data_IF_032682059067
#
_entry.id   IF_032682059067
#
_cell.length_a   1.000
_cell.length_b   1.000
_cell.length_c   1.000
_cell.angle_alpha   90.00
_cell.angle_beta   90.00
_cell.angle_gamma   90.00
#
_symmetry.space_group_name_H-M   'P 1'
#
loop_
_entity.id
_entity.type
_entity.pdbx_description
1 polymer ?
#
# COMPACT_ATOMS: atom_id res chain seq x y z
N UNK A 1 24.63 -2.09 -19.32
CA UNK A 1 26.25 -1.52 -18.77
C UNK A 1 25.82 -1.53 -17.35
N UNK A 2 26.76 -2.21 -16.43
CA UNK A 2 26.72 -2.28 -15.10
C UNK A 2 26.97 -1.32 -14.16
N UNK A 3 26.32 -0.92 -13.62
CA UNK A 3 26.74 0.70 -12.64
C UNK A 3 27.92 0.28 -12.01
N UNK A 4 28.59 1.08 -12.08
CA UNK A 4 30.41 0.48 -11.10
C UNK A 4 29.95 0.44 -9.40
N UNK A 5 29.70 -1.00 -9.01
CA UNK A 5 30.24 -1.43 -7.57
C UNK A 5 29.87 0.14 -7.08
N UNK A 6 31.28 0.62 -7.21
CA UNK A 6 31.84 2.16 -6.73
C UNK A 6 30.60 3.19 -6.41
N UNK A 7 29.46 3.12 -7.08
CA UNK A 7 27.65 4.07 -7.27
C UNK A 7 26.61 3.50 -5.96
N UNK A 8 27.23 1.76 -5.62
CA UNK A 8 26.25 1.90 -4.52
C UNK A 8 26.27 2.53 -3.13
N UNK A 9 25.45 2.63 -2.62
CA UNK A 9 25.09 3.03 -0.95
C UNK A 9 25.53 2.23 -0.53
N UNK A 10 26.65 2.84 1.14
CA UNK A 10 27.61 1.82 1.67
C UNK A 10 26.75 1.84 3.53
N UNK A 11 27.03 1.23 4.07
CA UNK A 11 26.91 1.17 5.37
C UNK A 11 27.18 2.23 6.19
N UNK A 12 28.32 3.11 5.92
CA UNK A 12 28.69 4.47 5.95
C UNK A 12 27.88 5.45 6.36
N UNK A 13 27.39 5.38 4.62
CA UNK A 13 26.23 6.23 4.39
C UNK A 13 24.91 6.14 5.34
N UNK A 14 24.54 4.73 5.51
CA UNK A 14 23.44 4.72 6.07
C UNK A 14 23.55 5.34 7.84
N UNK A 15 24.81 5.49 8.35
CA UNK A 15 25.02 5.68 9.83
C UNK A 15 25.66 7.24 9.26
N UNK A 16 25.67 7.62 8.83
CA UNK A 16 25.52 9.16 8.62
C UNK A 16 24.35 9.22 8.02
N UNK A 17 23.60 8.95 7.63
CA UNK A 17 22.21 9.25 7.54
C UNK A 17 21.12 8.74 8.99
N UNK A 18 21.77 7.97 9.49
CA UNK A 18 20.82 7.64 11.21
C UNK A 18 21.22 8.60 11.85
N UNK A 19 22.64 9.48 12.53
CA UNK A 19 22.86 10.69 13.01
C UNK A 19 22.37 11.93 12.17
N UNK A 20 22.18 12.54 11.21
CA UNK A 20 21.19 13.49 10.55
C UNK A 20 20.09 13.62 11.11
N UNK A 21 19.33 12.07 11.00
CA UNK A 21 18.08 12.15 10.99
C UNK A 21 17.39 11.91 12.33
N UNK A 22 18.09 11.69 13.16
CA UNK A 22 18.16 11.58 14.84
C UNK A 22 16.87 12.40 15.16
N UNK A 23 17.23 13.55 15.53
CA UNK A 23 16.46 14.37 15.86
C UNK A 23 15.06 14.73 15.29
N UNK A 24 14.75 14.25 14.02
CA UNK A 24 13.30 14.28 13.40
C UNK A 24 12.65 12.86 13.00
N UNK A 25 13.15 11.72 13.10
CA UNK A 25 12.81 10.58 12.48
C UNK A 25 12.62 9.97 14.10
N UNK A 26 10.99 9.15 14.22
CA UNK A 26 10.95 8.66 14.94
C UNK A 26 11.57 7.08 14.76
N UNK A 27 11.95 6.47 15.89
CA UNK A 27 12.09 5.06 15.59
C UNK A 27 10.97 3.91 15.99
N UNK A 28 10.41 3.96 15.08
CA UNK A 28 9.09 3.08 14.76
C UNK A 28 9.02 1.77 15.61
N UNK A 29 8.15 1.28 16.40
CA UNK A 29 7.35 -0.16 17.09
C UNK A 29 8.41 -1.22 16.22
N UNK A 30 8.04 -2.44 16.65
CA UNK A 30 8.62 -3.99 16.23
C UNK A 30 6.92 -4.61 16.59
N UNK A 31 6.32 -4.89 16.19
CA UNK A 31 4.87 -5.49 17.18
C UNK A 31 5.06 -6.63 16.39
N UNK A 32 4.49 -7.89 17.10
CA UNK A 32 3.61 -9.02 16.99
C UNK A 32 2.49 -9.26 17.50
N UNK A 33 1.94 -9.99 16.83
CA UNK A 33 0.74 -10.94 16.82
C UNK A 33 0.08 -11.63 16.89
N UNK A 34 0.08 -12.25 17.65
CA UNK A 34 -0.44 -13.90 18.06
C UNK A 34 -1.30 -14.35 16.78
N UNK A 35 -2.83 -13.34 16.87
CA UNK A 35 -3.67 -13.98 16.27
C UNK A 35 -3.48 -13.61 14.59
N UNK A 36 -1.98 -12.77 14.02
CA UNK A 36 -1.34 -12.50 12.96
C UNK A 36 -0.67 -14.04 12.65
N UNK A 37 0.03 -14.63 13.54
CA UNK A 37 1.32 -15.57 13.39
C UNK A 37 0.08 -16.98 13.62
N UNK A 38 -0.93 -16.59 13.50
CA UNK A 38 -2.24 -17.86 13.82
C UNK A 38 -2.67 -18.32 11.59
N UNK A 39 -2.55 -16.96 11.56
CA UNK A 39 -3.10 -17.01 10.16
C UNK A 39 -1.78 -17.19 8.96
N UNK A 40 -0.55 -16.47 9.37
CA UNK A 40 0.19 -16.70 8.43
C UNK A 40 0.87 -18.02 8.67
N UNK A 41 0.89 -19.05 10.08
CA UNK A 41 1.50 -20.17 10.35
C UNK A 41 2.93 -20.02 10.15
N UNK A 42 3.25 -18.58 11.05
CA UNK A 42 4.31 -18.13 11.23
C UNK A 42 4.83 -17.01 12.10
N UNK A 43 5.96 -17.21 12.85
CA UNK A 43 6.04 -15.64 14.12
C UNK A 43 6.16 -14.79 13.01
N UNK A 44 5.28 -13.34 12.91
CA UNK A 44 5.40 -12.48 11.83
C UNK A 44 5.82 -10.79 12.61
N UNK A 45 6.88 -10.66 12.68
CA UNK A 45 7.11 -9.12 13.48
C UNK A 45 6.86 -7.87 12.30
N UNK A 46 5.55 -6.99 12.94
CA UNK A 46 5.41 -5.63 12.06
C UNK A 46 6.50 -4.72 12.69
N UNK A 47 6.92 -4.13 11.32
CA UNK A 47 7.61 -2.64 11.65
C UNK A 47 6.76 -1.55 11.58
N UNK A 48 6.10 -0.72 11.78
CA UNK A 48 5.62 -0.04 11.92
C UNK A 48 5.59 1.53 11.48
N UNK A 49 5.89 1.71 10.22
CA UNK A 49 6.28 3.04 9.38
C UNK A 49 4.82 3.78 9.06
N UNK A 50 4.48 3.11 9.23
CA UNK A 50 3.28 4.10 9.21
C UNK A 50 2.52 4.95 10.28
N UNK A 51 2.87 4.36 11.82
CA UNK A 51 3.29 5.34 12.68
C UNK A 51 4.64 6.55 12.84
N UNK A 52 5.09 6.97 11.61
CA UNK A 52 6.46 7.81 11.27
C UNK A 52 5.64 9.19 11.27
N UNK A 53 6.42 10.46 11.58
CA UNK A 53 5.79 11.05 11.55
C UNK A 53 5.28 11.83 10.05
N UNK A 54 4.80 11.25 8.94
CA UNK A 54 4.43 11.73 7.76
C UNK A 54 3.20 10.91 7.80
N UNK A 55 2.98 9.67 8.38
CA UNK A 55 2.75 8.14 8.23
C UNK A 55 3.15 7.88 7.21
N UNK A 56 4.31 7.33 7.12
CA UNK A 56 5.05 6.63 6.55
C UNK A 56 6.57 6.99 6.34
N UNK A 57 7.59 5.54 6.24
CA UNK A 57 8.71 6.09 5.79
C UNK A 57 9.55 7.15 5.05
N UNK A 58 9.08 7.84 3.99
CA UNK A 58 9.18 8.83 2.99
C UNK A 58 10.06 9.73 3.84
N UNK A 59 9.76 9.98 5.13
CA UNK A 59 10.52 11.26 5.73
C UNK A 59 11.75 10.97 5.96
N UNK A 60 12.32 9.89 6.01
CA UNK A 60 13.90 9.20 6.24
C UNK A 60 14.69 9.72 5.25
N UNK A 61 14.15 9.11 4.16
CA UNK A 61 14.75 9.69 2.71
C UNK A 61 14.95 11.51 2.68
N UNK A 62 13.55 11.57 2.48
CA UNK A 62 13.63 12.66 2.60
C UNK A 62 14.34 14.31 2.99
N UNK A 63 14.41 13.71 4.49
CA UNK A 63 15.28 14.46 5.22
C UNK A 63 16.24 14.47 5.15
N UNK A 64 16.92 13.24 4.78
CA UNK A 64 18.44 13.04 4.83
C UNK A 64 19.01 14.15 3.78
N UNK A 65 18.16 13.74 2.62
CA UNK A 65 18.92 14.87 1.61
C UNK A 65 18.32 16.31 1.25
N UNK A 66 17.34 16.96 2.03
CA UNK A 66 17.13 17.90 2.26
C UNK A 66 18.29 18.77 3.44
N UNK A 67 18.18 18.09 4.43
CA UNK A 67 19.13 18.86 5.61
C UNK A 67 20.85 19.08 4.87
N UNK A 68 20.79 18.45 4.08
CA UNK A 68 22.40 18.84 2.74
C UNK A 68 22.14 19.81 2.05
N UNK A 69 21.33 20.62 2.17
CA UNK A 69 21.08 21.79 1.14
C UNK A 69 21.36 23.38 1.81
N UNK A 70 21.89 23.82 1.31
CA UNK A 70 22.05 25.37 1.44
C UNK A 70 21.05 26.03 2.08
N UNK A 71 21.13 26.64 3.52
CA UNK A 71 20.04 27.91 3.13
C UNK A 71 19.64 28.62 2.13
N UNK A 72 18.18 28.47 2.52
CA UNK A 72 17.58 29.98 0.82
C UNK A 72 17.68 28.73 -0.29
N UNK A 73 17.87 27.67 -0.42
CA UNK A 73 17.44 26.54 -1.47
C UNK A 73 16.36 26.53 -1.84
N UNK A 74 15.61 26.65 -2.43
CA UNK A 74 14.24 26.11 -3.15
C UNK A 74 14.54 24.74 -3.56
N UNK A 75 13.19 24.09 -3.22
CA UNK A 75 13.00 22.60 -3.13
C UNK A 75 11.65 22.33 -3.85
N UNK A 76 11.60 21.63 -4.99
CA UNK A 76 10.58 21.01 -5.82
C UNK A 76 10.39 19.71 -6.06
N UNK A 77 9.45 18.67 -5.42
CA UNK A 77 9.08 17.70 -5.95
C UNK A 77 7.78 17.37 -6.43
N UNK A 78 7.41 16.13 -6.94
CA UNK A 78 6.49 15.61 -7.85
C UNK A 78 5.85 14.26 -7.03
N UNK A 79 4.49 14.80 -6.37
CA UNK A 79 4.20 12.95 -5.82
C UNK A 79 2.55 13.59 -5.47
N UNK A 80 1.55 12.83 -5.65
CA UNK A 80 0.46 12.99 -4.68
C UNK A 80 0.06 11.71 -3.37
N UNK A 81 1.27 11.63 -2.90
CA UNK A 81 1.42 10.67 -2.03
C UNK A 81 2.73 11.01 -0.81
N UNK A 82 2.93 9.78 -0.30
CA UNK A 82 4.19 9.92 0.88
C UNK A 82 5.27 10.58 0.92
N UNK A 83 5.68 10.58 -0.42
CA UNK A 83 6.82 11.29 -1.00
C UNK A 83 6.64 12.63 -0.95
N UNK A 84 5.74 13.35 -1.39
CA UNK A 84 5.13 14.84 -1.01
C UNK A 84 5.05 15.54 0.04
N UNK A 85 4.71 14.90 1.55
CA UNK A 85 4.36 15.03 2.71
C UNK A 85 5.91 14.95 3.18
N UNK A 86 6.63 13.67 2.66
CA UNK A 86 8.18 13.69 3.94
C UNK A 86 8.76 14.11 2.81
N UNK A 87 8.88 15.52 1.62
CA UNK A 87 9.88 16.26 1.42
C UNK A 87 8.96 17.56 1.82
N UNK A 88 7.73 18.12 1.73
CA UNK A 88 6.88 19.09 2.69
C UNK A 88 7.75 19.47 4.25
N UNK A 89 7.53 18.09 4.89
CA UNK A 89 7.89 18.78 6.10
C UNK A 89 9.50 18.53 6.52
N UNK A 90 9.85 17.93 5.81
CA UNK A 90 11.74 17.59 5.27
C UNK A 90 12.11 19.32 5.77
N UNK A 91 11.42 20.02 4.59
CA UNK A 91 11.69 20.93 3.65
C UNK A 91 11.33 22.34 4.77
N UNK A 92 10.21 21.98 5.49
CA UNK A 92 9.53 23.01 6.66
C UNK A 92 10.75 23.25 8.01
N UNK A 93 10.72 21.62 8.26
CA UNK A 93 12.48 21.42 9.50
C UNK A 93 13.54 22.45 8.82
N UNK A 94 14.21 21.93 7.84
CA UNK A 94 15.19 22.90 7.33
C UNK A 94 14.74 24.42 7.16
N UNK A 95 13.54 24.74 7.29
CA UNK A 95 13.46 26.37 6.79
C UNK A 95 13.76 26.49 4.94
N UNK A 96 13.27 25.80 4.45
CA UNK A 96 13.42 25.54 2.95
C UNK A 96 12.12 25.88 2.37
N UNK A 97 12.01 27.45 1.22
CA UNK A 97 10.56 27.08 0.52
C UNK A 97 10.41 25.35 -0.31
N UNK A 98 9.17 25.09 -0.49
CA UNK A 98 8.88 23.77 -1.09
C UNK A 98 7.76 23.96 -2.24
N UNK A 99 7.99 23.74 -3.39
CA UNK A 99 7.03 23.28 -4.78
C UNK A 99 6.34 22.03 -4.60
N UNK A 100 5.12 21.49 -4.18
CA UNK A 100 5.13 20.22 -4.85
C UNK A 100 4.14 20.22 -5.99
N UNK A 101 4.69 19.37 -7.44
CA UNK A 101 3.62 19.47 -8.24
C UNK A 101 2.76 17.90 -8.12
N UNK A 102 1.38 18.08 -8.03
CA UNK A 102 0.34 17.21 -8.30
C UNK A 102 -0.09 16.68 -9.49
N UNK A 103 -0.87 15.71 -9.91
CA UNK A 103 -1.89 15.44 -10.90
C UNK A 103 -2.86 15.93 -10.35
N UNK A 104 -3.95 16.91 -11.03
CA UNK A 104 -5.00 17.38 -11.16
C UNK A 104 -6.23 16.33 -10.29
N UNK A 105 -6.00 15.53 -10.50
CA UNK A 105 -6.84 14.36 -9.82
C UNK A 105 -6.40 13.94 -8.23
N UNK A 106 -5.51 13.98 -8.22
CA UNK A 106 -4.40 14.07 -6.34
C UNK A 106 -5.94 13.94 -5.61
N UNK A 107 -6.15 13.52 -4.60
CA UNK A 107 -6.68 13.25 -3.65
C UNK A 107 -6.94 14.42 -2.69
N UNK A 108 -8.12 15.06 -2.03
CA UNK A 108 -7.89 15.97 -1.45
C UNK A 108 -7.46 15.73 -0.42
N UNK A 109 -7.33 15.02 0.50
CA UNK A 109 -7.02 15.03 2.51
C UNK A 109 -5.43 15.07 1.68
N UNK A 110 -4.88 14.27 0.77
CA UNK A 110 -3.55 13.80 0.34
C UNK A 110 -2.86 15.55 -0.18
N UNK A 111 -3.69 16.25 -0.81
CA UNK A 111 -3.17 17.84 -1.05
C UNK A 111 -3.15 18.44 0.44
N UNK A 112 -4.16 18.46 0.82
CA UNK A 112 -4.34 19.20 2.35
C UNK A 112 -3.24 18.91 3.52
N UNK A 113 -2.69 17.59 3.57
CA UNK A 113 -1.88 16.98 4.48
C UNK A 113 -0.30 17.88 3.58
N UNK A 114 -0.16 17.52 2.25
CA UNK A 114 0.84 18.25 1.94
C UNK A 114 1.30 20.20 2.47
N UNK A 115 -0.02 20.35 2.38
CA UNK A 115 -0.07 22.21 2.39
C UNK A 115 -0.04 22.59 4.12
N UNK A 116 -0.55 21.33 4.50
CA UNK A 116 -0.12 21.96 6.30
C UNK A 116 1.04 21.64 6.87
N UNK A 117 2.19 20.96 6.32
CA UNK A 117 3.43 20.82 6.19
C UNK A 117 4.36 22.16 5.31
N UNK A 118 3.24 23.14 5.12
CA UNK A 118 4.03 24.53 4.77
C UNK A 118 4.23 24.36 3.09
N UNK A 119 3.76 23.55 2.41
CA UNK A 119 4.33 23.55 1.23
C UNK A 119 3.50 23.90 0.14
N UNK A 120 3.74 25.01 -1.11
CA UNK A 120 2.78 25.46 -2.09
C UNK A 120 2.69 24.04 -2.90
N UNK A 121 1.44 23.86 -3.22
CA UNK A 121 1.14 22.87 -3.91
C UNK A 121 0.47 23.37 -5.40
N UNK A 122 1.11 22.69 -6.43
CA UNK A 122 1.04 23.32 -7.85
C UNK A 122 0.43 22.12 -8.75
N UNK A 123 -0.72 21.86 -9.15
CA UNK A 123 -1.39 20.83 -9.77
C UNK A 123 -1.24 21.20 -11.60
N UNK A 124 -1.11 19.93 -11.86
CA UNK A 124 -0.28 19.60 -13.13
C UNK A 124 -1.78 18.51 -13.64
N UNK A 125 -1.83 19.05 -15.26
CA UNK A 125 -2.99 18.01 -15.90
C UNK A 125 -2.48 16.72 -16.63
N UNK A 126 -2.72 15.61 -16.37
CA UNK A 126 -2.45 14.42 -16.61
C UNK A 126 -2.00 13.75 -15.49
N UNK A 127 -1.07 12.59 -15.90
CA UNK A 127 -0.71 11.20 -15.25
C UNK A 127 0.51 12.35 -13.94
N UNK A 128 0.78 11.56 -12.83
CA UNK A 128 2.40 11.49 -12.36
C UNK A 128 3.58 11.82 -13.28
N UNK A 129 3.75 11.51 -14.00
CA UNK A 129 4.62 11.54 -15.01
C UNK A 129 4.59 12.75 -15.88
N UNK A 130 3.65 13.43 -15.92
CA UNK A 130 3.40 15.25 -16.25
C UNK A 130 4.11 16.09 -15.54
N UNK A 131 3.33 15.65 -14.08
CA UNK A 131 3.64 16.46 -13.04
C UNK A 131 5.38 16.13 -12.79
N UNK A 132 5.79 15.33 -13.00
CA UNK A 132 7.51 15.16 -12.85
C UNK A 132 7.86 15.72 -13.51
N UNK A 133 7.80 15.77 -15.15
CA UNK A 133 8.72 16.68 -15.81
C UNK A 133 8.06 17.80 -15.92
N UNK A 134 7.10 18.61 -15.47
CA UNK A 134 6.60 20.10 -14.86
C UNK A 134 7.71 20.42 -13.79
N UNK A 135 7.75 19.62 -12.76
CA UNK A 135 8.79 19.84 -11.65
C UNK A 135 9.86 19.94 -11.80
N UNK A 136 10.78 18.92 -12.90
CA UNK A 136 12.16 19.29 -13.09
C UNK A 136 12.17 20.48 -13.96
N UNK A 137 11.34 21.12 -14.78
CA UNK A 137 11.44 22.00 -15.52
C UNK A 137 11.19 23.29 -15.00
N UNK A 138 10.07 23.40 -13.80
CA UNK A 138 10.31 24.33 -12.72
C UNK A 138 11.52 24.77 -11.85
N UNK A 139 12.20 23.38 -11.77
CA UNK A 139 13.59 22.85 -11.23
C UNK A 139 14.88 24.34 -11.76
N UNK A 140 14.46 24.25 -12.74
CA UNK A 140 15.65 24.56 -13.93
C UNK A 140 15.68 26.14 -13.84
N UNK A 141 14.22 26.34 -13.91
CA UNK A 141 13.96 27.97 -14.20
C UNK A 141 13.67 28.89 -12.83
N UNK A 142 13.76 28.38 -11.74
CA UNK A 142 14.20 28.89 -10.65
C UNK A 142 15.00 28.55 -9.77
N UNK A 143 16.15 28.30 -10.27
CA UNK A 143 17.03 27.20 -9.58
C UNK A 143 17.15 26.82 -8.19
N UNK A 144 16.03 25.53 -8.42
CA UNK A 144 15.63 24.98 -7.28
C UNK A 144 16.14 23.65 -7.19
N UNK A 145 16.34 22.46 -5.83
CA UNK A 145 16.87 21.36 -6.30
C UNK A 145 15.05 20.51 -6.32
N UNK A 146 15.74 19.24 -7.64
CA UNK A 146 13.99 18.34 -7.40
C UNK A 146 14.76 17.34 -6.54
N UNK A 147 14.15 16.86 -5.20
CA UNK A 147 14.18 15.52 -4.38
C UNK A 147 13.36 14.43 -5.53
N UNK A 148 13.68 13.65 -5.88
CA UNK A 148 13.31 12.00 -6.37
C UNK A 148 12.57 11.23 -5.15
N UNK A 149 11.82 10.56 -5.50
CA UNK A 149 11.16 9.87 -4.62
C UNK A 149 12.01 8.64 -4.20
N UNK A 150 13.24 8.10 -4.96
CA UNK A 150 14.30 6.85 -5.05
C UNK A 150 15.26 7.10 -5.31
N UNK A 151 15.07 7.51 -6.35
CA UNK A 151 16.36 7.65 -7.31
C UNK A 151 17.69 8.74 -6.90
N UNK A 152 17.92 8.33 -6.03
CA UNK A 152 19.41 9.52 -5.22
C UNK A 152 20.19 8.77 -3.73
N UNK A 153 20.92 8.48 -3.98
CA UNK A 153 21.90 8.05 -2.82
C UNK A 153 21.38 8.49 -1.44
N UNK A 154 21.27 9.63 -1.41
CA UNK A 154 21.19 10.11 0.34
C UNK A 154 19.49 9.81 0.71
N UNK A 155 18.69 9.43 -0.71
CA UNK A 155 16.99 9.07 -0.49
C UNK A 155 17.24 7.90 0.46
N UNK A 156 18.42 6.87 -0.56
CA UNK A 156 18.43 4.90 -0.57
C UNK A 156 18.97 5.38 1.23
N UNK A 157 19.67 6.12 1.68
CA UNK A 157 20.91 6.15 3.19
C UNK A 157 19.80 6.66 3.74
N UNK A 158 19.10 7.33 3.66
CA UNK A 158 18.17 7.83 4.68
C UNK A 158 16.84 6.75 4.63
N UNK A 159 16.53 5.91 3.80
CA UNK A 159 15.46 4.69 3.77
C UNK A 159 15.98 3.39 4.75
N UNK A 160 17.86 3.51 4.34
CA UNK A 160 18.48 2.12 5.09
C UNK A 160 18.28 2.55 6.57
N UNK A 161 17.97 3.88 6.95
CA UNK A 161 18.07 3.69 8.42
C UNK A 161 17.09 2.71 9.26
N UNK A 162 16.12 2.49 8.30
CA UNK A 162 14.89 1.37 8.67
C UNK A 162 15.75 0.27 8.68
N UNK A 163 16.48 -0.30 8.36
CA UNK A 163 17.13 -1.53 8.27
C UNK A 163 17.87 -1.40 9.67
N UNK A 164 18.75 -0.52 9.80
CA UNK A 164 19.33 -0.86 10.87
C UNK A 164 18.69 -0.48 12.75
N UNK A 165 17.42 -0.09 12.48
CA UNK A 165 16.55 -0.64 13.62
C UNK A 165 16.19 -1.70 13.44
N UNK A 166 15.28 -2.19 12.49
CA UNK A 166 15.29 -3.66 12.18
C UNK A 166 16.08 -4.52 12.76
N UNK A 167 17.20 -4.72 12.44
CA UNK A 167 18.48 -5.12 12.62
C UNK A 167 18.35 -5.57 14.27
N UNK A 168 18.94 -4.08 14.96
CA UNK A 168 18.19 -3.69 16.27
C UNK A 168 17.11 -4.66 17.23
N UNK A 169 16.20 -4.49 16.52
CA UNK A 169 14.78 -5.05 17.02
C UNK A 169 14.45 -6.59 16.98
N UNK A 170 15.13 -6.67 15.67
CA UNK A 170 14.37 -8.51 15.46
C UNK A 170 16.30 -9.17 15.15
N UNK A 171 16.69 -8.89 15.64
CA UNK A 171 18.11 -9.63 15.48
C UNK A 171 17.74 -11.46 15.09
N UNK A 172 16.91 -12.19 15.74
CA UNK A 172 16.44 -12.95 14.87
C UNK A 172 16.17 -13.85 14.04
N UNK A 173 14.97 -12.24 13.41
CA UNK A 173 14.34 -12.73 12.04
C UNK A 173 15.61 -13.00 10.87
N UNK A 174 15.16 -14.11 10.17
CA UNK A 174 15.81 -14.07 9.33
C UNK A 174 15.59 -14.09 7.50
N UNK A 175 13.76 -13.34 7.77
CA UNK A 175 13.90 -13.35 6.77
C UNK A 175 12.94 -11.79 6.48
N UNK A 176 13.16 -10.73 5.93
CA UNK A 176 12.54 -9.66 5.78
C UNK A 176 12.01 -9.30 4.34
N UNK A 177 10.44 -9.02 4.52
CA UNK A 177 9.80 -8.42 3.57
C UNK A 177 9.56 -6.88 3.48
N UNK A 178 9.74 -6.57 2.52
CA UNK A 178 9.69 -5.02 2.04
C UNK A 178 8.78 -4.40 1.10
N UNK A 179 7.91 -3.53 0.77
CA UNK A 179 7.01 -3.19 -0.13
C UNK A 179 8.24 -2.55 -1.16
N UNK A 180 7.61 -2.88 -2.80
CA UNK A 180 8.44 -2.25 -3.91
C UNK A 180 7.89 -1.34 -4.45
N UNK A 181 8.08 -0.26 -4.76
CA UNK A 181 7.76 0.45 -5.85
C UNK A 181 8.98 0.91 -6.94
N UNK A 182 9.79 2.05 -6.65
CA UNK A 182 11.13 2.39 -7.25
C UNK A 182 12.15 1.97 -7.12
N UNK A 183 12.37 1.06 -5.84
CA UNK A 183 13.20 0.18 -5.37
C UNK A 183 13.98 1.05 -3.79
N UNK A 184 13.89 1.87 -3.19
CA UNK A 184 14.65 3.19 -2.82
C UNK A 184 14.50 2.30 -1.37
N UNK A 185 13.38 2.09 -0.91
CA UNK A 185 13.30 1.28 0.33
C UNK A 185 14.35 0.55 1.01
N UNK A 186 13.82 -0.56 -0.26
CA UNK A 186 14.34 -2.00 -0.22
C UNK A 186 16.05 -2.20 -0.48
N UNK A 187 16.01 -1.49 -1.35
CA UNK A 187 18.09 -0.60 -1.47
C UNK A 187 18.30 -0.60 -0.21
N UNK A 188 18.29 0.78 0.12
CA UNK A 188 18.57 0.95 1.46
C UNK A 188 18.86 -0.02 2.24
N UNK A 189 17.33 -0.95 2.94
CA UNK A 189 17.25 -1.89 4.25
C UNK A 189 18.02 -3.03 3.48
N UNK A 190 18.29 -2.84 2.23
CA UNK A 190 19.11 -4.33 1.32
C UNK A 190 20.67 -3.93 1.93
N UNK A 191 21.22 -2.97 1.83
CA UNK A 191 22.61 -2.56 2.05
C UNK A 191 23.11 -3.14 3.23
N UNK A 192 22.08 -2.08 4.31
CA UNK A 192 22.42 -2.31 6.18
C UNK A 192 22.52 -4.03 6.44
N UNK A 193 21.33 -4.59 5.75
CA UNK A 193 21.28 -6.31 5.99
C UNK A 193 22.47 -6.76 5.68
N UNK A 194 22.81 -6.62 3.73
CA UNK A 194 23.73 -7.54 4.26
C UNK A 194 25.43 -6.78 4.05
N UNK A 195 25.70 -5.88 5.02
CA UNK A 195 26.72 -6.04 5.91
C UNK A 195 26.89 -5.76 7.14
N UNK A 196 25.56 -6.10 7.83
CA UNK A 196 25.45 -6.69 9.27
C UNK A 196 24.87 -8.12 9.77
N UNK A 197 24.13 -8.65 8.64
CA UNK A 197 23.32 -9.89 8.62
C UNK A 197 23.43 -10.45 7.42
N UNK A 198 24.33 -10.87 6.43
CA UNK A 198 24.28 -11.16 5.28
C UNK A 198 24.09 -12.56 5.09
N UNK A 199 23.44 -13.11 5.73
CA UNK A 199 22.97 -14.65 6.23
C UNK A 199 21.38 -14.70 6.24
N UNK A 200 20.49 -13.21 6.16
CA UNK A 200 19.57 -12.89 6.46
C UNK A 200 18.66 -12.79 4.89
N UNK A 201 16.77 -13.50 4.75
CA UNK A 201 16.67 -13.44 3.20
C UNK A 201 15.64 -12.00 2.86
N UNK A 202 16.06 -11.28 1.86
CA UNK A 202 15.96 -10.21 1.77
C UNK A 202 14.79 -10.04 0.36
N UNK A 203 13.53 -10.15 0.74
CA UNK A 203 12.31 -10.29 -0.32
C UNK A 203 11.63 -8.88 -0.30
N UNK A 204 12.24 -8.35 -1.55
CA UNK A 204 10.90 -7.50 -2.27
C UNK A 204 9.72 -7.62 -2.70
N UNK A 205 8.44 -6.88 -2.33
CA UNK A 205 6.64 -7.53 -2.81
C UNK A 205 5.98 -6.57 -3.23
N UNK A 206 6.27 -6.61 -4.80
CA UNK A 206 5.63 -5.98 -5.94
C UNK A 206 4.17 -5.98 -5.78
N UNK A 207 2.84 -5.32 -6.31
CA UNK A 207 2.11 -5.62 -6.79
C UNK A 207 1.80 -5.94 -8.01
N UNK A 208 1.18 -6.92 -8.57
CA UNK A 208 0.88 -7.63 -9.68
C UNK A 208 0.54 -6.65 -10.49
N UNK A 209 -0.09 -5.71 -10.59
CA UNK A 209 -0.70 -4.51 -11.54
C UNK A 209 0.56 -3.24 -11.97
N UNK A 210 1.45 -3.23 -11.07
CA UNK A 210 2.97 -3.12 -10.98
C UNK A 210 4.06 -2.95 -10.63
N UNK A 211 4.00 -4.46 -11.40
CA UNK A 211 5.46 -5.25 -11.52
C UNK A 211 6.63 -4.89 -12.07
N UNK A 212 7.07 -3.73 -11.86
CA UNK A 212 8.24 -2.67 -12.65
C UNK A 212 9.60 -3.25 -12.41
N UNK A 213 10.03 -3.71 -11.03
CA UNK A 213 11.58 -4.18 -10.50
C UNK A 213 11.43 -5.68 -10.85
N UNK A 214 10.33 -6.41 -10.91
CA UNK A 214 10.35 -7.68 -11.32
C UNK A 214 10.43 -7.98 -13.12
N UNK A 215 10.35 -6.89 -13.89
CA UNK A 215 10.27 -6.83 -14.84
C UNK A 215 11.95 -6.53 -15.71
N UNK A 216 11.95 -5.43 -14.74
CA UNK A 216 13.62 -4.98 -15.14
C UNK A 216 15.04 -6.10 -14.15
N UNK A 217 14.49 -6.61 -13.45
CA UNK A 217 15.52 -7.81 -13.38
C UNK A 217 15.47 -8.76 -14.18
N UNK A 218 14.51 -9.61 -14.72
CA UNK A 218 14.68 -10.53 -15.85
C UNK A 218 15.15 -10.09 -16.85
N UNK A 219 14.73 -8.28 -17.66
CA UNK A 219 15.20 -7.54 -18.64
C UNK A 219 16.78 -7.21 -18.66
N UNK A 220 17.57 -7.27 -16.91
CA UNK A 220 18.95 -6.59 -16.36
C UNK A 220 18.89 -5.74 -16.96
N UNK A 221 17.84 -4.60 -16.96
CA UNK A 221 17.61 -2.83 -17.29
C UNK A 221 16.75 -2.52 -16.78
N UNK A 222 16.20 -1.30 -16.55
CA UNK A 222 15.52 -0.53 -16.38
C UNK A 222 14.30 -0.79 -17.43
N UNK A 223 13.05 -1.17 -17.01
CA UNK A 223 12.44 -1.38 -17.75
C UNK A 223 10.53 -0.73 -17.42
N UNK A 224 10.13 -0.11 -18.32
CA UNK A 224 9.04 0.86 -18.12
C UNK A 224 7.88 -0.13 -18.76
N UNK A 225 6.67 -0.19 -17.64
CA UNK A 225 5.46 -0.94 -17.58
C UNK A 225 4.79 0.10 -18.54
N UNK A 226 3.48 -0.57 -19.35
CA UNK A 226 3.11 0.48 -20.09
C UNK A 226 1.22 1.13 -19.34
N UNK A 227 1.29 0.29 -18.58
CA UNK A 227 0.26 0.86 -17.93
C UNK A 227 0.16 0.31 -16.27
N UNK A 228 -0.71 0.99 -15.36
CA UNK A 228 -0.24 0.14 -14.07
C UNK A 228 -1.89 0.51 -13.56
N UNK A 229 -1.98 -0.78 -12.65
CA UNK A 229 -3.50 -1.06 -12.76
C UNK A 229 -3.59 -1.56 -11.17
N UNK A 230 -3.18 -0.81 -9.82
CA UNK A 230 -3.10 -1.30 -8.70
C UNK A 230 -4.01 -0.46 -7.41
N UNK A 231 -4.25 -0.95 -6.39
CA UNK A 231 -4.62 -0.37 -5.49
C UNK A 231 -3.59 0.17 -4.73
N UNK A 232 -2.57 -0.21 -4.77
CA UNK A 232 -0.86 0.16 -4.07
C UNK A 232 -0.96 1.49 -4.53
N UNK A 233 -1.06 2.39 -4.65
CA UNK A 233 -0.74 4.21 -5.24
C UNK A 233 0.63 4.30 -4.76
N UNK A 234 1.41 3.77 -3.55
CA UNK A 234 2.44 4.24 -2.82
C UNK A 234 3.43 3.47 -3.29
N UNK A 235 3.22 2.14 -4.33
CA UNK A 235 4.35 1.06 -4.96
C UNK A 235 3.94 1.57 -6.22
N UNK A 236 3.01 2.34 -7.06
CA UNK A 236 2.64 1.74 -8.20
C UNK A 236 3.91 2.52 -9.76
N UNK A 237 4.84 2.09 -9.25
CA UNK A 237 5.81 2.64 -10.02
C UNK A 237 6.35 2.22 -11.47
N UNK A 238 6.05 2.95 -12.75
CA UNK A 238 6.12 2.60 -14.25
C UNK A 238 7.69 1.79 -14.33
N UNK A 239 8.84 2.23 -13.65
CA UNK A 239 10.11 2.18 -13.48
C UNK A 239 10.72 2.58 -12.48
N UNK A 240 11.77 1.05 -12.27
CA UNK A 240 13.03 1.76 -10.84
C UNK A 240 13.77 2.62 -11.85
N UNK A 241 14.84 2.94 -11.02
CA UNK A 241 15.90 4.08 -11.47
C UNK A 241 16.88 2.34 -11.76
N UNK A 242 18.27 3.00 -12.93
CA UNK A 242 19.18 2.40 -13.03
C UNK A 242 20.15 2.04 -11.18
N UNK A 243 20.14 2.94 -10.68
CA UNK A 243 20.63 2.70 -9.43
C UNK A 243 19.77 2.10 -8.73
N UNK A 244 18.47 1.82 -8.07
CA UNK A 244 17.62 1.10 -7.61
C UNK A 244 17.92 0.15 -8.44
N UNK A 245 17.62 -0.46 -9.34
CA UNK A 245 17.99 -1.54 -9.97
C UNK A 245 19.07 -2.52 -9.60
N UNK A 246 20.44 -1.88 -9.67
CA UNK A 246 21.79 -2.18 -9.60
C UNK A 246 21.47 -2.66 -8.16
N UNK A 247 21.13 -1.62 -6.87
CA UNK A 247 21.13 -2.58 -5.37
C UNK A 247 20.33 -3.57 -5.28
N UNK A 248 19.42 -3.76 -6.01
CA UNK A 248 18.22 -4.45 -5.87
C UNK A 248 19.25 -5.94 -6.43
N UNK A 249 19.68 -5.98 -7.43
CA UNK A 249 19.91 -7.08 -7.90
C UNK A 249 20.80 -7.25 -7.87
N UNK A 250 22.07 -6.72 -6.42
CA UNK A 250 23.03 -7.44 -6.20
C UNK A 250 23.08 -7.55 -4.85
N UNK A 251 21.77 -7.35 -4.42
CA UNK A 251 21.50 -7.04 -2.58
C UNK A 251 20.36 -8.08 -2.00
N UNK A 252 19.80 -8.42 -3.14
CA UNK A 252 18.43 -8.62 -2.70
C UNK A 252 18.11 -10.22 -3.25
N UNK A 253 17.39 -11.19 -2.66
CA UNK A 253 17.47 -12.87 -2.97
C UNK A 253 16.02 -13.19 -4.18
N UNK A 254 15.24 -12.23 -3.72
CA UNK A 254 14.13 -12.21 -4.29
C UNK A 254 13.23 -11.09 -4.92
N UNK A 255 12.59 -10.93 -5.40
CA UNK A 255 11.40 -10.23 -5.62
C UNK A 255 10.15 -10.67 -6.21
N UNK A 256 8.78 -11.20 -4.87
CA UNK A 256 7.40 -11.88 -5.44
C UNK A 256 6.62 -10.74 -5.57
N UNK A 257 5.29 -11.15 -5.95
CA UNK A 257 4.01 -10.42 -6.66
C UNK A 257 3.16 -11.07 -6.23
N UNK A 258 2.15 -9.99 -5.47
CA UNK A 258 1.14 -10.25 -4.87
C UNK A 258 -0.04 -9.63 -5.89
N UNK A 259 -1.36 -9.70 -5.76
CA UNK A 259 -2.10 -9.36 -6.08
C UNK A 259 -3.34 -8.73 -5.30
N UNK A 260 -3.65 -7.22 -5.30
CA UNK A 260 -4.58 -6.76 -4.66
C UNK A 260 -5.78 -7.56 -4.13
N UNK A 261 -6.44 -8.56 -4.09
CA UNK A 261 -7.21 -9.26 -3.69
C UNK A 261 -6.50 -10.16 -2.49
N UNK A 262 -5.46 -10.18 -2.41
CA UNK A 262 -4.65 -10.90 -1.04
C UNK A 262 -4.04 -9.72 -0.61
N UNK A 263 -3.78 -8.49 -0.78
CA UNK A 263 -3.66 -7.11 -0.47
C UNK A 263 -4.74 -6.58 0.26
N UNK A 264 -5.75 -6.73 -0.20
CA UNK A 264 -7.22 -6.44 0.50
C UNK A 264 -7.33 -7.18 1.80
N UNK A 265 -6.98 -8.52 1.78
CA UNK A 265 -7.35 -9.65 2.97
C UNK A 265 -6.07 -8.77 4.30
N UNK A 266 -5.40 -8.86 3.74
CA UNK A 266 -3.70 -8.36 4.69
C UNK A 266 -4.43 -7.15 5.44
N UNK A 267 -4.86 -6.11 4.76
CA UNK A 267 -5.71 -4.86 5.33
C UNK A 267 -6.97 -5.10 6.37
N UNK A 268 -7.56 -6.00 5.60
CA UNK A 268 -8.08 -6.51 6.82
C UNK A 268 -8.01 -7.07 8.07
N UNK A 269 -6.97 -7.62 7.83
CA UNK A 269 -6.36 -8.66 9.08
C UNK A 269 -5.54 -7.64 10.05
N UNK A 270 -4.77 -6.69 9.32
CA UNK A 270 -4.18 -5.94 10.21
C UNK A 270 -4.77 -4.79 10.55
N UNK A 271 -6.35 -4.22 10.39
CA UNK A 271 -7.37 -3.86 10.90
C UNK A 271 -8.11 -4.38 12.53
N UNK A 272 -8.44 -5.46 11.56
CA UNK A 272 -9.16 -6.41 12.94
C UNK A 272 -8.05 -7.08 14.02
N UNK A 273 -6.80 -7.12 13.37
CA UNK A 273 -6.29 -8.17 14.44
C UNK A 273 -4.93 -7.58 15.14
N UNK A 274 -4.11 -6.95 14.28
CA UNK A 274 -3.17 -5.65 14.92
C UNK A 274 -3.61 -4.48 15.40
N UNK A 275 -4.87 -3.63 15.01
CA UNK A 275 -5.67 -1.98 15.18
C UNK A 275 -4.97 -1.58 14.16
N UNK A 276 -4.11 -1.55 13.49
CA UNK A 276 -3.18 -1.05 12.63
C UNK A 276 -4.28 -0.25 10.97
N UNK A 277 -4.17 1.08 10.69
CA UNK A 277 -4.01 1.46 9.84
C UNK A 277 -3.70 1.55 9.19
N UNK A 278 -3.22 0.67 8.10
CA UNK A 278 -2.33 0.82 7.12
C UNK A 278 -2.47 1.05 5.76
N UNK A 279 -1.83 1.52 5.02
CA UNK A 279 -2.33 1.81 3.39
C UNK A 279 -1.60 0.44 2.30
N UNK A 280 -2.57 0.02 1.14
CA UNK A 280 -2.48 -0.85 0.83
C UNK A 280 -0.92 -1.13 0.26
N UNK A 281 -0.37 -0.44 -0.34
CA UNK A 281 1.33 -0.77 -0.19
C UNK A 281 2.06 -1.39 0.77
N UNK A 282 1.29 -0.75 2.03
CA UNK A 282 2.25 -1.00 3.39
C UNK A 282 1.98 -2.61 3.72
N UNK A 283 0.61 -2.87 3.04
CA UNK A 283 0.64 -4.51 3.57
C UNK A 283 0.89 -5.63 2.88
N UNK A 284 1.38 -5.10 1.72
CA UNK A 284 1.32 -5.76 0.89
C UNK A 284 2.69 -7.23 0.74
N UNK A 285 3.69 -6.85 1.94
CA UNK A 285 4.56 -7.80 2.77
C UNK A 285 4.13 -8.50 3.41
N UNK A 286 2.78 -8.10 4.03
CA UNK A 286 1.91 -9.41 5.24
C UNK A 286 1.18 -10.42 4.17
N UNK A 287 0.34 -9.57 2.86
CA UNK A 287 -0.27 -9.96 1.75
C UNK A 287 1.01 -11.69 1.14
N UNK A 288 2.04 -11.40 1.45
CA UNK A 288 2.75 -12.21 0.70
C UNK A 288 2.88 -13.30 1.42
N UNK A 289 3.07 -12.67 2.79
CA UNK A 289 3.02 -14.31 3.72
C UNK A 289 2.14 -15.00 4.12
N UNK A 290 0.48 -14.50 4.08
CA UNK A 290 -0.57 -14.75 4.51
C UNK A 290 -1.52 -15.95 2.98
N UNK A 291 -0.48 -15.69 1.79
CA UNK A 291 -0.50 -15.98 0.70
C UNK A 291 -0.15 -17.23 0.30
N UNK A 292 1.11 -17.74 1.49
CA UNK A 292 2.22 -18.62 0.94
C UNK A 292 2.92 -18.48 0.31
N UNK A 293 3.49 -17.20 -0.30
CA UNK A 293 4.26 -17.31 -1.23
C UNK A 293 5.48 -17.01 -0.62
N UNK A 294 5.39 -16.53 0.32
CA UNK A 294 7.09 -16.49 1.23
C UNK A 294 5.91 -17.30 2.63
N UNK A 295 7.81 -18.20 2.87
CA UNK A 295 7.44 -18.87 4.25
C UNK A 295 8.48 -19.14 4.74
N UNK A 296 8.58 -19.55 6.04
CA UNK A 296 9.96 -19.37 7.21
C UNK A 296 9.23 -20.14 7.94
N UNK A 297 10.52 -20.93 8.75
CA UNK A 297 10.56 -21.84 10.12
C UNK A 297 11.27 -20.76 11.25
N UNK A 298 11.68 -19.53 10.56
CA UNK A 298 12.29 -19.00 11.51
C UNK A 298 11.44 -17.70 11.47
N UNK A 299 11.37 -16.51 12.40
CA UNK A 299 10.24 -15.03 12.60
C UNK A 299 10.74 -14.18 10.97
N UNK A 300 9.54 -13.90 10.65
CA UNK A 300 9.33 -13.63 9.63
C UNK A 300 9.39 -11.63 9.59
N UNK A 301 10.34 -10.65 9.46
CA UNK A 301 9.90 -9.21 9.90
C UNK A 301 9.28 -8.42 8.48
N UNK A 302 8.24 -7.82 8.50
CA UNK A 302 7.34 -7.27 7.46
C UNK A 302 7.56 -6.20 8.18
N UNK A 303 7.88 -5.24 6.79
CA UNK A 303 7.54 -3.43 6.54
C UNK A 303 6.25 -3.25 6.32
N UNK A 304 5.72 -2.65 7.48
CA UNK A 304 4.11 -1.83 7.30
C UNK A 304 4.64 -0.65 6.77
N UNK A 305 5.16 -0.24 5.35
CA UNK A 305 5.58 1.09 4.86
C UNK A 305 4.64 1.98 4.89
N UNK A 306 3.80 2.25 5.40
CA UNK A 306 2.84 3.31 5.22
C UNK A 306 1.36 3.52 5.40
N UNK A 307 0.80 4.41 6.06
CA UNK A 307 -0.64 4.36 6.29
C UNK A 307 -1.99 5.82 6.11
N UNK A 308 -0.77 6.27 5.18
CA UNK A 308 -1.18 7.60 4.35
C UNK A 308 -3.03 6.81 3.58
N UNK A 309 -3.70 6.16 3.98
CA UNK A 309 -4.90 5.36 2.98
C UNK A 309 -5.78 6.62 2.92
N UNK A 310 -6.79 6.71 1.70
CA UNK A 310 -7.94 7.56 1.63
C UNK A 310 -9.17 7.03 2.22
N UNK A 311 -9.79 7.70 3.41
CA UNK A 311 -11.11 7.19 3.96
C UNK A 311 -12.72 6.53 2.85
N UNK A 312 -12.29 7.17 2.11
CA UNK A 312 -13.28 6.20 1.04
C UNK A 312 -12.38 4.63 0.43
N UNK A 313 -11.28 4.79 -0.44
CA UNK A 313 -10.75 3.89 -0.81
C UNK A 313 -10.59 2.81 0.55
N UNK A 314 -10.50 3.15 2.21
CA UNK A 314 -10.46 2.19 3.13
C UNK A 314 -11.83 1.39 3.70
N UNK A 315 -13.11 2.43 3.45
CA UNK A 315 -14.55 1.56 3.43
C UNK A 315 -14.75 0.62 2.21
N UNK A 316 -14.06 0.90 0.58
CA UNK A 316 -14.12 -0.03 0.18
C UNK A 316 -13.57 -1.06 -0.10
N UNK A 317 -12.63 -0.97 0.53
CA UNK A 317 -11.27 -2.50 1.01
C UNK A 317 -11.91 -2.71 2.07
N UNK A 318 -12.39 -2.57 3.11
CA UNK A 318 -13.37 -3.09 4.42
C UNK A 318 -14.44 -3.76 3.77
N UNK A 319 -15.05 -3.63 2.78
CA UNK A 319 -16.65 -4.04 2.56
C UNK A 319 -15.85 -5.08 1.27
N UNK A 320 -14.97 -4.69 0.92
CA UNK A 320 -14.60 -5.85 -0.33
C UNK A 320 -13.85 -7.22 0.57
N UNK A 321 -13.24 -6.85 1.46
CA UNK A 321 -12.08 -7.46 2.15
C UNK A 321 -13.62 -8.47 3.11
N UNK A 322 -14.55 -7.93 3.58
CA UNK A 322 -15.55 -8.45 4.45
C UNK A 322 -16.33 -9.57 3.37
N UNK A 323 -16.66 -8.98 1.99
CA UNK A 323 -17.47 -9.97 1.03
C UNK A 323 -15.88 -11.16 0.53
N UNK A 324 -15.12 -11.13 0.69
CA UNK A 324 -14.09 -12.17 0.33
C UNK A 324 -13.92 -12.87 1.63
N UNK A 325 -14.17 -12.47 2.93
CA UNK A 325 -14.73 -13.34 4.07
C UNK A 325 -15.80 -13.91 4.65
N UNK A 326 -16.59 -13.71 3.06
CA UNK A 326 -17.97 -14.43 3.44
C UNK A 326 -18.72 -13.51 4.30
N UNK A 327 -18.37 -12.87 5.08
CA UNK A 327 -19.22 -11.84 5.87
C UNK A 327 -20.21 -11.00 5.62
N UNK A 328 -20.08 -10.21 4.13
CA UNK A 328 -20.76 -9.61 3.39
C UNK A 328 -21.43 -10.92 2.11
N UNK A 329 -22.56 -10.37 2.13
CA UNK A 329 -23.69 -11.31 0.94
C UNK A 329 -24.10 -10.32 0.08
N UNK A 330 -23.99 -9.62 -0.56
CA UNK A 330 -24.80 -9.14 -1.75
C UNK A 330 -25.96 -9.84 -2.70
N UNK A 331 -27.36 -9.66 -2.81
CA UNK A 331 -28.18 -10.87 -3.16
C UNK A 331 -29.09 -9.92 -4.48
N UNK A 332 -29.22 -10.60 -5.12
CA UNK A 332 -30.12 -10.36 -6.47
C UNK A 332 -31.45 -10.85 -5.96
N UNK A 333 -32.69 -10.68 -6.01
CA UNK A 333 -33.77 -11.53 -5.39
C UNK A 333 -34.90 -11.02 -6.21
N UNK A 334 -35.76 -11.40 -7.05
CA UNK A 334 -36.51 -11.23 -8.16
C UNK A 334 -37.87 -12.06 -7.02
N UNK A 335 -39.38 -10.94 -7.23
CA UNK A 335 -40.20 -11.45 -6.38
C UNK A 335 -40.96 -10.75 -7.21
N UNK A 336 -42.41 -11.58 -6.87
CA UNK A 336 -43.74 -10.27 -7.82
C UNK A 336 -44.28 -9.30 -7.27
N UNK A 337 -44.57 -8.65 -7.49
CA UNK A 337 -44.90 -6.81 -7.97
C UNK A 337 -46.00 -7.01 -7.01
N UNK A 338 -46.02 -7.30 -5.55
CA UNK A 338 -47.60 -7.24 -4.67
C UNK A 338 -47.27 -6.51 -3.47
N UNK A 339 -48.10 -6.29 -2.54
CA UNK A 339 -48.14 -6.32 -1.31
C UNK A 339 -47.25 -7.06 -0.37
N UNK A 340 -46.99 -7.25 0.38
CA UNK A 340 -45.91 -8.15 1.28
C UNK A 340 -44.90 -8.81 1.03
N UNK A 341 -43.96 -9.09 -0.68
CA UNK A 341 -43.34 -9.84 -1.02
C UNK A 341 -42.21 -9.35 -0.51
N UNK A 342 -41.49 -7.80 -0.18
CA UNK A 342 -40.86 -7.51 0.37
C UNK A 342 -40.84 -8.03 1.99
N UNK A 343 -41.52 -7.94 2.95
CA UNK A 343 -42.08 -8.65 4.22
C UNK A 343 -41.62 -9.61 4.12
N UNK A 344 -41.91 -10.90 3.22
CA UNK A 344 -41.69 -12.25 3.50
C UNK A 344 -40.60 -12.63 2.96
N UNK A 345 -39.98 -11.70 2.50
CA UNK A 345 -37.99 -12.12 1.67
C UNK A 345 -37.34 -11.11 3.20
N UNK A 346 -37.45 -10.01 4.16
CA UNK A 346 -36.97 -9.50 5.07
C UNK A 346 -37.06 -10.68 6.07
N UNK A 347 -38.43 -11.38 6.54
CA UNK A 347 -38.38 -12.13 7.21
C UNK A 347 -37.70 -13.91 6.91
N UNK A 348 -37.71 -14.30 6.10
CA UNK A 348 -36.63 -15.44 4.96
C UNK A 348 -35.39 -14.77 6.17
N UNK A 349 -34.90 -13.79 5.77
CA UNK A 349 -33.28 -13.15 6.17
C UNK A 349 -33.28 -13.18 7.32
N UNK A 350 -34.24 -12.84 8.22
CA UNK A 350 -34.19 -12.51 9.86
C UNK A 350 -33.89 -13.98 10.19
N UNK A 351 -35.26 -14.82 9.95
CA UNK A 351 -34.84 -16.38 10.67
C UNK A 351 -33.59 -17.14 10.52
N UNK A 352 -33.41 -17.06 8.97
CA UNK A 352 -31.81 -17.13 8.77
C UNK A 352 -30.50 -16.64 9.83
N UNK A 353 -30.91 -15.68 10.50
CA UNK A 353 -30.34 -14.87 11.24
C UNK A 353 -29.04 -13.95 10.66
N UNK A 354 -29.51 -13.47 9.15
CA UNK A 354 -29.31 -12.80 8.13
C UNK A 354 -29.82 -11.15 8.85
N UNK A 355 -28.30 -10.36 9.33
CA UNK A 355 -28.56 -9.40 9.38
C UNK A 355 -28.56 -8.11 8.14
N UNK A 356 -29.99 -7.35 8.05
CA UNK A 356 -29.80 -6.88 6.42
C UNK A 356 -29.41 -5.31 6.78
N UNK A 357 -28.21 -5.17 5.84
CA UNK A 357 -27.95 -3.78 5.91
C UNK A 357 -27.87 -3.03 5.26
N UNK A 358 -27.99 -3.44 3.68
CA UNK A 358 -29.19 -2.62 2.98
C UNK A 358 -30.49 -3.69 1.99
N UNK A 359 -31.35 -2.21 1.17
CA UNK A 359 -31.52 -2.68 0.69
C UNK A 359 -32.69 -1.79 -0.85
N UNK A 360 -32.12 -2.30 -1.91
CA UNK A 360 -32.97 -1.47 -2.81
C UNK A 360 -34.04 -2.21 -3.47
N UNK A 361 -34.76 -1.39 -3.93
CA UNK A 361 -36.09 -1.58 -4.67
C UNK A 361 -36.21 -1.38 -6.04
N UNK A 362 -35.78 -2.25 -7.50
CA UNK A 362 -35.83 -1.89 -8.51
C UNK A 362 -37.12 -1.95 -8.90
N UNK A 363 -38.06 -1.35 -9.64
CA UNK A 363 -39.27 -1.58 -10.32
C UNK A 363 -39.25 -1.06 -11.53
N UNK A 364 -38.13 -0.38 -12.34
CA UNK A 364 -37.76 0.26 -13.56
C UNK A 364 -36.45 -0.74 -14.46
N UNK A 365 -36.40 -0.63 -15.50
CA UNK A 365 -34.81 -0.90 -16.01
C UNK A 365 -33.94 -2.06 -16.31
N UNK A 366 -34.98 -3.34 -15.92
CA UNK A 366 -34.31 -4.36 -16.11
C UNK A 366 -35.33 -5.45 -17.03
N UNK A 367 -34.22 -5.29 -18.18
CA UNK A 367 -34.83 -5.88 -19.54
C UNK A 367 -35.01 -7.64 -19.23
N UNK A 368 -35.23 -8.16 -17.89
CA UNK A 368 -34.96 -9.67 -17.81
C UNK A 368 -35.92 -10.13 -16.71
N UNK A 369 -36.43 -9.04 -16.16
CA UNK A 369 -37.89 -9.10 -15.44
C UNK A 369 -39.17 -9.57 -16.12
N UNK A 370 -40.05 -10.33 -15.52
CA UNK A 370 -41.49 -10.34 -15.87
C UNK A 370 -42.41 -9.50 -15.47
N UNK A 371 -43.36 -9.14 -16.32
CA UNK A 371 -43.73 -7.65 -16.36
C UNK A 371 -44.76 -7.25 -14.95
N UNK A 372 -44.65 -8.74 -14.19
CA UNK A 372 -45.29 -8.70 -12.79
C UNK A 372 -44.33 -8.84 -11.37
N UNK A 373 -42.75 -8.71 -11.99
CA UNK A 373 -41.69 -8.69 -10.96
C UNK A 373 -40.75 -7.41 -10.75
N UNK A 374 -40.36 -7.82 -9.61
CA UNK A 374 -39.49 -6.69 -9.49
C UNK A 374 -38.07 -7.17 -8.32
N UNK A 375 -36.84 -6.40 -8.91
CA UNK A 375 -35.62 -7.12 -8.14
C UNK A 375 -35.53 -6.39 -6.87
N UNK A 376 -35.14 -7.48 -6.11
CA UNK A 376 -34.80 -6.44 -4.70
C UNK A 376 -33.12 -6.94 -4.61
N UNK A 377 -32.53 -5.64 -4.25
CA UNK A 377 -30.87 -5.61 -4.18
C UNK A 377 -30.52 -5.74 -2.96
N UNK A 378 -30.07 -6.93 -2.09
CA UNK A 378 -30.07 -7.15 -0.69
C UNK A 378 -28.63 -7.39 -0.71
N UNK A 379 -28.00 -6.32 1.01
CA UNK A 379 -27.14 -6.96 1.11
C UNK A 379 -27.27 -7.37 3.08
N UNK A 380 -26.63 -8.35 3.08
CA UNK A 380 -27.07 -8.75 4.17
C UNK A 380 -25.07 -9.22 5.01
N UNK A 381 -24.80 -9.25 6.52
CA UNK A 381 -24.39 -9.75 7.25
C UNK A 381 -23.96 -11.28 7.12
N UNK A 382 -23.36 -11.87 7.46
CA UNK A 382 -23.01 -13.30 7.83
C UNK A 382 -22.22 -13.52 8.78
N UNK A 383 -22.36 -14.62 9.49
CA UNK A 383 -20.70 -15.64 10.37
C UNK A 383 -20.22 -15.84 9.70
N UNK A 384 -19.81 -15.90 8.45
CA UNK A 384 -18.39 -16.40 7.68
C UNK A 384 -19.42 -17.26 6.29
N UNK A 385 -18.36 -17.93 5.68
CA UNK A 385 -18.50 -18.92 4.57
C UNK A 385 -19.38 -19.93 4.67
N UNK A 386 -19.33 -20.84 5.78
CA UNK A 386 -20.06 -21.79 5.93
C UNK A 386 -22.01 -21.21 6.48
N UNK A 387 -22.02 -20.02 7.06
CA UNK A 387 -23.38 -19.35 7.17
C UNK A 387 -23.92 -19.15 5.65
N UNK A 388 -23.02 -18.24 5.16
CA UNK A 388 -23.42 -18.38 3.83
C UNK A 388 -24.15 -18.91 3.03
N UNK A 389 -23.26 -20.18 2.68
CA UNK A 389 -23.27 -21.47 2.09
C UNK A 389 -24.53 -21.83 2.42
N UNK A 390 -25.67 -22.24 3.80
CA UNK A 390 -26.06 -22.67 4.12
C UNK A 390 -27.54 -21.67 4.14
N UNK A 391 -27.27 -20.33 4.34
CA UNK A 391 -27.84 -19.80 4.01
C UNK A 391 -28.99 -19.38 2.68
N UNK A 392 -28.26 -19.81 1.70
CA UNK A 392 -28.29 -19.56 0.18
C UNK A 392 -29.25 -20.64 0.19
N UNK A 393 -28.64 -21.94 0.45
CA UNK A 393 -29.63 -23.19 0.66
C UNK A 393 -30.71 -23.19 1.04
N UNK A 394 -30.62 -22.73 2.27
CA UNK A 394 -32.07 -22.63 3.07
C UNK A 394 -33.34 -21.19 1.64
N UNK A 395 -32.60 -20.25 1.60
CA UNK A 395 -33.35 -19.49 0.58
C UNK A 395 -34.13 -20.49 -0.66
N UNK A 396 -32.82 -20.96 -1.09
CA UNK A 396 -33.73 -22.26 -2.36
C UNK A 396 -34.90 -22.90 -1.75
N UNK A 397 -34.47 -23.44 -0.76
CA UNK A 397 -35.74 -24.54 -0.32
C UNK A 397 -36.58 -23.60 -0.19
N UNK A 398 -36.84 -22.81 0.14
CA UNK A 398 -37.91 -21.91 0.42
C UNK A 398 -38.96 -21.58 -0.48
N UNK A 399 -38.10 -21.68 -1.82
CA UNK A 399 -38.73 -21.33 -3.46
C UNK A 399 -37.93 -19.61 -3.49
N UNK A 400 -37.07 -19.21 -3.00
CA UNK A 400 -36.56 -17.61 -3.43
C UNK A 400 -35.44 -17.62 -3.94
N UNK A 401 -35.67 -17.48 -5.14
CA UNK A 401 -34.32 -17.17 -6.28
C UNK A 401 -33.42 -16.28 -5.97
N UNK A 402 -31.96 -16.69 -5.66
CA UNK A 402 -31.42 -15.69 -5.18
C UNK A 402 -29.87 -15.62 -5.95
N UNK A 403 -29.98 -14.72 -6.82
CA UNK A 403 -28.18 -14.59 -7.42
C UNK A 403 -27.37 -13.78 -6.62
N UNK A 404 -26.43 -14.49 -6.35
CA UNK A 404 -25.62 -13.42 -5.66
C UNK A 404 -24.50 -12.70 -6.90
N UNK A 405 -24.35 -11.41 -6.36
CA UNK A 405 -23.38 -10.39 -7.05
C UNK A 405 -22.24 -10.82 -6.79
N UNK A 406 -21.74 -11.49 -7.64
CA UNK A 406 -19.84 -11.83 -7.38
C UNK A 406 -19.65 -10.52 -8.03
N UNK A 407 -18.61 -9.65 -7.18
CA UNK A 407 -18.05 -8.61 -7.04
C UNK A 407 -16.48 -9.07 -8.08
N UNK A 408 -16.55 -9.77 -9.12
CA UNK A 408 -15.49 -9.92 -9.83
C UNK A 408 -16.03 -9.16 -11.32
N UNK A 409 -15.87 -8.33 -11.61
CA UNK A 409 -15.47 -7.00 -12.68
C UNK A 409 -14.53 -5.70 -12.26
#
# INVERSE_FOLDING_TARGET
>A
MEAPLETLVTLSDIYEARERIASVVRRTPLTSVESIDRVCGATVLLKEEYRQRTGSFKIRGAYNHISRLAPGTRVVAASAGNHAQGVALAAQIAGLETVVFMPSNASLPKVQATRDYGAEVRFEVGALDDAVVAAKRWAAEHDAVFVPPFDDPHIIAGQGTLGLELHEQAPEARTILVPVGGGGLLAGVAVAYRALAPGTRLIGVEAAGAASMVASLAANEPRALSSLTTICDGIAVKSPSALTLAHVRSLVDEVVVVDDGAIGEALVVLLERAKAVVEPSGAAGLAAVMSGLVRSDEPIAVVLSGGNVDSLLLSKLIEHGLSQAGRYLRMRIEVPDRPGSLGLVALALGELGLNVLDVEHHREGLSSLDVDEVELAVTVETRGPDHRDQALADLARRGIQVRVDNDQR
#
